data_IF_376310387422
#
_entry.id   IF_376310387422
#
_cell.length_a   1.000
_cell.length_b   1.000
_cell.length_c   1.000
_cell.angle_alpha   90.00
_cell.angle_beta   90.00
_cell.angle_gamma   90.00
#
_symmetry.space_group_name_H-M   'P 1'
#
loop_
_entity.id
_entity.type
_entity.pdbx_description
1 polymer ?
#
# COMPACT_ATOMS: atom_id res chain seq x y z
N UNK A 1 14.12 -8.95 11.32
CA UNK A 1 13.87 -9.16 12.63
C UNK A 1 14.47 -7.98 13.11
N UNK A 2 13.88 -7.30 14.44
CA UNK A 2 14.40 -5.86 14.81
C UNK A 2 15.69 -5.93 15.81
N UNK A 3 16.41 -4.92 15.95
CA UNK A 3 17.65 -5.20 16.49
C UNK A 3 17.57 -3.85 17.48
N UNK A 4 18.59 -4.00 18.14
CA UNK A 4 18.86 -2.42 19.19
C UNK A 4 19.89 -2.85 19.79
N UNK A 5 20.24 -1.60 19.06
CA UNK A 5 22.04 -0.91 19.80
C UNK A 5 22.15 -0.75 20.84
N UNK A 6 22.71 -1.70 22.04
CA UNK A 6 22.76 -1.31 23.61
C UNK A 6 23.89 0.10 23.32
N UNK A 7 24.35 0.38 22.92
CA UNK A 7 25.68 1.86 23.38
C UNK A 7 24.38 2.47 23.18
N UNK A 8 23.74 3.01 22.51
CA UNK A 8 22.55 4.06 22.22
C UNK A 8 20.99 3.83 22.98
N UNK A 9 20.96 2.73 23.65
CA UNK A 9 20.17 2.41 24.07
C UNK A 9 20.01 2.99 25.51
N UNK A 10 19.24 3.65 26.41
CA UNK A 10 19.31 4.33 27.54
C UNK A 10 17.98 3.71 28.27
N UNK A 11 17.39 2.75 27.85
CA UNK A 11 16.52 1.83 28.69
C UNK A 11 15.57 2.31 28.94
N UNK A 12 14.24 3.33 28.23
CA UNK A 12 13.40 3.80 28.75
C UNK A 12 12.32 3.90 28.46
N UNK A 13 11.96 2.07 27.99
CA UNK A 13 11.11 1.53 27.76
C UNK A 13 9.87 1.70 26.99
N UNK A 14 10.06 2.86 26.74
CA UNK A 14 9.16 3.19 25.06
C UNK A 14 9.00 2.10 24.29
N UNK A 15 9.62 1.66 23.63
CA UNK A 15 9.65 0.95 22.29
C UNK A 15 9.20 -0.46 23.03
N UNK A 16 9.30 -0.87 24.26
CA UNK A 16 8.32 -2.55 24.90
C UNK A 16 6.81 -1.69 25.27
N UNK A 17 6.49 -0.36 25.82
CA UNK A 17 5.31 0.14 25.94
C UNK A 17 4.43 0.47 24.98
N UNK A 18 5.29 1.05 23.73
CA UNK A 18 4.65 0.49 22.22
C UNK A 18 4.22 -0.84 21.47
N UNK A 19 5.09 -1.66 22.03
CA UNK A 19 5.01 -3.19 20.79
C UNK A 19 3.67 -3.71 21.25
N UNK A 20 2.68 -3.84 20.11
CA UNK A 20 1.41 -4.54 20.23
C UNK A 20 2.06 -5.97 20.67
N UNK A 21 2.72 -6.26 20.26
CA UNK A 21 3.53 -8.24 20.58
C UNK A 21 4.00 -7.92 21.52
N UNK A 22 4.06 -7.32 22.23
CA UNK A 22 5.01 -7.79 23.34
C UNK A 22 6.42 -8.46 22.91
N UNK A 23 6.95 -8.14 22.31
CA UNK A 23 8.28 -9.00 22.40
C UNK A 23 9.40 -7.97 22.85
N UNK A 24 9.66 -6.83 23.16
CA UNK A 24 10.69 -6.00 23.73
C UNK A 24 10.72 -6.32 24.70
N UNK A 25 11.65 -6.72 26.16
CA UNK A 25 11.88 -6.15 27.51
C UNK A 25 12.57 -5.55 27.48
N UNK A 26 12.74 -4.42 28.97
CA UNK A 26 13.62 -3.40 29.21
C UNK A 26 14.15 -3.77 30.81
N UNK A 27 15.34 -4.02 30.58
CA UNK A 27 16.33 -4.05 31.89
C UNK A 27 16.91 -2.84 32.00
N UNK A 28 18.28 -3.20 31.81
CA UNK A 28 19.51 -2.37 31.86
C UNK A 28 18.75 -1.26 30.27
N UNK A 29 18.88 -2.43 29.17
CA UNK A 29 18.47 -2.43 28.01
C UNK A 29 17.60 -2.63 27.56
N UNK A 30 17.01 -2.17 26.69
CA UNK A 30 16.12 -3.03 25.74
C UNK A 30 16.59 -4.42 25.08
N UNK A 31 16.02 -5.75 24.91
CA UNK A 31 15.80 -6.84 24.11
C UNK A 31 14.56 -7.25 23.67
N UNK A 32 15.02 -8.05 22.59
CA UNK A 32 14.06 -8.47 21.45
C UNK A 32 13.73 -10.00 22.16
N UNK A 33 12.56 -10.20 22.25
CA UNK A 33 12.36 -12.23 22.79
C UNK A 33 11.49 -12.97 21.91
N UNK A 34 11.12 -12.35 21.12
CA UNK A 34 10.20 -13.23 19.96
C UNK A 34 10.04 -12.97 18.92
N UNK A 35 9.10 -12.85 17.77
CA UNK A 35 8.83 -13.11 16.64
C UNK A 35 8.34 -11.28 16.65
N UNK A 36 8.48 -11.01 15.35
CA UNK A 36 8.54 -9.45 15.47
C UNK A 36 7.78 -9.16 13.95
N UNK A 37 6.50 -8.19 14.44
CA UNK A 37 5.49 -7.90 13.13
C UNK A 37 6.31 -7.10 12.10
N UNK A 38 7.33 -6.49 12.69
CA UNK A 38 8.00 -5.27 11.87
C UNK A 38 7.21 -3.78 11.38
N UNK A 39 6.58 -3.86 12.34
CA UNK A 39 5.59 -2.96 12.07
C UNK A 39 6.16 -1.53 12.30
N UNK A 40 7.19 -1.33 13.00
CA UNK A 40 8.34 0.09 12.69
C UNK A 40 8.08 0.35 14.16
N UNK A 41 6.71 1.10 15.06
CA UNK A 41 6.44 1.29 15.90
C UNK A 41 7.93 1.88 17.21
N UNK A 42 8.34 0.69 17.73
CA UNK A 42 9.44 0.65 18.73
C UNK A 42 10.51 1.82 17.73
N UNK A 43 11.01 1.72 16.27
CA UNK A 43 11.92 2.58 15.37
C UNK A 43 11.10 4.26 15.68
N UNK A 44 9.92 4.45 15.67
CA UNK A 44 9.08 5.62 15.74
C UNK A 44 9.11 6.55 16.38
N UNK A 45 9.11 5.61 17.89
CA UNK A 45 8.86 5.80 19.67
C UNK A 45 10.66 6.23 20.34
N UNK A 46 11.71 5.63 19.59
CA UNK A 46 12.81 5.74 20.21
C UNK A 46 13.39 7.34 20.07
N UNK A 47 13.69 7.61 21.22
CA UNK A 47 14.47 9.05 21.28
C UNK A 47 15.97 9.08 21.21
N UNK A 48 16.07 7.86 20.62
CA UNK A 48 17.81 7.80 20.88
C UNK A 48 18.17 7.08 19.52
N UNK A 49 17.18 6.76 18.69
CA UNK A 49 17.68 6.30 17.49
C UNK A 49 18.34 4.86 17.07
N UNK A 50 18.17 4.05 18.60
CA UNK A 50 18.74 2.64 18.99
C UNK A 50 18.15 1.92 18.30
N UNK A 51 16.87 1.74 17.76
CA UNK A 51 16.54 0.61 16.99
C UNK A 51 16.20 0.50 15.54
N UNK A 52 16.54 -0.41 15.12
CA UNK A 52 16.10 -0.71 13.41
C UNK A 52 15.63 -1.98 13.17
N UNK A 53 15.31 -2.10 11.98
CA UNK A 53 15.08 -3.55 11.06
C UNK A 53 15.61 -3.33 9.99
N UNK A 54 16.33 -4.81 9.89
CA UNK A 54 17.70 -4.22 9.13
C UNK A 54 17.09 -5.20 7.78
N UNK A 55 15.79 -5.81 7.57
CA UNK A 55 14.78 -5.96 6.75
C UNK A 55 14.37 -4.48 5.44
N UNK A 56 14.39 -3.57 6.12
CA UNK A 56 13.82 -2.40 5.97
C UNK A 56 14.80 -1.49 5.39
N UNK A 57 15.10 -0.28 4.33
CA UNK A 57 15.81 0.74 4.11
C UNK A 57 16.03 1.67 5.51
N UNK A 58 17.03 1.24 6.45
CA UNK A 58 16.45 2.59 7.79
C UNK A 58 16.77 4.11 7.18
N UNK A 59 17.98 4.20 5.74
CA UNK A 59 18.08 5.76 5.29
C UNK A 59 16.38 5.84 5.12
N UNK A 60 15.46 5.73 4.72
CA UNK A 60 14.28 6.14 4.31
C UNK A 60 13.55 6.71 5.67
N UNK A 61 13.81 5.82 6.53
CA UNK A 61 13.16 6.89 8.06
C UNK A 61 13.62 8.35 8.08
N UNK A 62 11.85 8.92 8.02
CA UNK A 62 12.02 10.84 8.10
C UNK A 62 11.66 10.63 9.39
N UNK A 63 12.20 11.97 10.12
CA UNK A 63 12.15 12.53 11.70
C UNK A 63 10.71 13.73 11.23
N UNK A 64 9.77 13.21 11.78
CA UNK A 64 8.79 14.49 12.20
C UNK A 64 8.93 15.79 11.67
N UNK A 65 8.65 16.63 10.97
CA UNK A 65 9.64 17.49 10.99
C UNK A 65 7.63 18.67 11.48
N UNK A 66 7.44 18.73 12.07
CA UNK A 66 5.91 19.93 12.58
C UNK A 66 5.58 20.62 11.25
N UNK A 67 6.41 21.46 10.83
CA UNK A 67 6.28 22.74 9.98
C UNK A 67 5.80 22.20 8.87
N UNK A 68 6.15 21.17 8.31
CA UNK A 68 6.66 20.69 6.69
C UNK A 68 5.75 19.25 6.60
N UNK A 69 5.42 18.72 7.89
CA UNK A 69 4.66 17.34 8.07
C UNK A 69 2.72 17.91 8.53
N UNK A 70 2.99 18.95 9.04
CA UNK A 70 1.52 19.58 9.47
C UNK A 70 0.61 19.36 8.43
N UNK A 71 -0.90 18.80 8.52
CA UNK A 71 -1.54 18.99 7.49
C UNK A 71 -2.94 19.94 7.62
N UNK A 72 -3.05 20.55 7.12
CA UNK A 72 -4.24 21.78 7.25
C UNK A 72 -5.47 20.71 7.70
N UNK A 73 -6.45 20.15 8.29
CA UNK A 73 -7.69 19.33 8.95
C UNK A 73 -8.83 19.74 7.53
N UNK A 74 -8.87 21.18 7.12
CA UNK A 74 -10.27 21.43 6.07
C UNK A 74 -9.72 21.09 4.76
N UNK A 75 -8.22 20.91 4.64
CA UNK A 75 -7.23 20.82 3.25
C UNK A 75 -7.46 19.01 2.95
N UNK A 76 -7.37 18.22 4.59
CA UNK A 76 -8.03 16.92 4.35
C UNK A 76 -8.86 16.61 4.04
N UNK A 77 -9.65 17.08 5.00
CA UNK A 77 -11.28 16.75 4.66
C UNK A 77 -11.88 17.48 3.16
N UNK A 78 -11.26 18.65 2.59
CA UNK A 78 -11.80 18.55 1.77
C UNK A 78 -11.03 17.33 0.45
N UNK A 79 -10.15 17.10 0.87
CA UNK A 79 -9.65 15.56 -0.23
C UNK A 79 -10.15 14.36 -0.17
N UNK A 80 -10.69 14.45 1.16
CA UNK A 80 -12.00 13.12 0.89
C UNK A 80 -13.23 13.60 0.35
N UNK A 81 -13.99 14.84 0.92
CA UNK A 81 -15.37 15.58 0.27
C UNK A 81 -14.72 15.65 -1.42
N UNK A 82 -14.55 15.40 -1.82
CA UNK A 82 -13.88 16.40 -3.31
C UNK A 82 -13.21 15.05 -4.25
N UNK A 83 -12.85 14.02 -3.33
CA UNK A 83 -13.26 12.57 -4.00
C UNK A 83 -13.95 12.16 -5.08
N UNK A 84 -13.77 11.60 -6.54
CA UNK A 84 -14.75 11.26 -7.53
C UNK A 84 -14.20 9.51 -8.00
N UNK A 85 -15.04 8.85 -8.86
CA UNK A 85 -14.44 7.82 -9.41
C UNK A 85 -14.25 8.34 -11.05
N UNK A 86 -13.04 8.81 -11.26
CA UNK A 86 -12.63 8.96 -12.53
C UNK A 86 -13.11 8.17 -13.51
N UNK A 87 -13.55 8.39 -14.64
CA UNK A 87 -13.87 7.44 -15.71
C UNK A 87 -13.95 7.97 -16.82
N UNK A 88 -13.14 8.86 -17.20
CA UNK A 88 -12.54 9.48 -18.13
C UNK A 88 -10.97 10.31 -17.87
N UNK A 89 -10.25 9.50 -18.83
CA UNK A 89 -8.43 9.75 -18.70
C UNK A 89 -7.83 10.61 -20.08
N UNK A 90 -7.08 11.20 -19.62
CA UNK A 90 -6.29 11.72 -20.67
C UNK A 90 -5.26 10.51 -21.14
N UNK A 91 -5.59 10.23 -22.34
CA UNK A 91 -4.59 9.98 -23.48
C UNK A 91 -2.72 9.81 -22.57
N UNK A 92 -2.80 11.17 -22.21
CA UNK A 92 -0.87 11.15 -22.03
C UNK A 92 -0.74 10.27 -20.70
N UNK A 93 0.74 9.87 -20.73
CA UNK A 93 1.17 8.57 -20.18
C UNK A 93 1.99 9.42 -18.57
N UNK A 94 1.63 8.57 -17.53
CA UNK A 94 1.79 8.77 -16.36
C UNK A 94 3.21 8.99 -16.73
N UNK A 95 3.73 9.90 -16.08
CA UNK A 95 5.48 9.93 -15.68
C UNK A 95 6.24 9.37 -14.48
N UNK A 96 7.14 8.67 -14.64
CA UNK A 96 7.60 7.28 -14.13
C UNK A 96 7.92 8.38 -12.91
N UNK A 97 8.09 9.42 -12.53
CA UNK A 97 8.18 10.13 -10.63
C UNK A 97 6.37 9.84 -10.16
N UNK A 98 5.71 10.01 -10.96
CA UNK A 98 3.97 9.80 -10.25
C UNK A 98 3.58 8.41 -10.24
N UNK A 99 4.78 7.27 -10.93
CA UNK A 99 4.13 5.90 -10.78
C UNK A 99 4.91 5.63 -9.59
N UNK A 100 6.01 6.25 -9.40
CA UNK A 100 7.29 6.14 -8.02
C UNK A 100 6.08 6.60 -6.83
N UNK A 101 5.55 7.35 -6.80
CA UNK A 101 5.01 8.53 -5.62
C UNK A 101 3.65 7.49 -5.61
N UNK A 102 2.96 6.78 -6.71
CA UNK A 102 2.13 5.95 -6.27
C UNK A 102 2.36 4.89 -5.86
N UNK A 103 3.52 4.01 -5.99
CA UNK A 103 4.14 2.83 -5.26
C UNK A 103 4.44 3.21 -3.82
N UNK A 104 4.98 4.42 -3.34
CA UNK A 104 4.93 4.88 -2.16
C UNK A 104 4.05 4.88 -1.39
N UNK A 105 2.87 5.52 -1.77
CA UNK A 105 1.90 5.93 -1.59
C UNK A 105 0.73 4.43 -1.11
N UNK A 106 1.29 3.16 -1.74
CA UNK A 106 0.50 1.83 -1.51
C UNK A 106 1.48 1.06 -0.54
N UNK A 107 3.03 1.36 -0.41
CA UNK A 107 3.43 0.68 0.36
C UNK A 107 3.11 0.70 1.73
N UNK A 108 3.01 2.27 2.19
CA UNK A 108 2.65 2.50 3.36
C UNK A 108 1.12 2.28 3.86
N UNK A 109 0.51 2.03 2.87
CA UNK A 109 -1.00 1.13 3.20
C UNK A 109 -1.10 0.27 4.47
N UNK A 110 -2.03 0.72 5.61
CA UNK A 110 -1.77 -0.28 6.32
C UNK A 110 -2.37 -1.69 5.87
N UNK A 111 -1.76 -2.73 6.80
CA UNK A 111 -1.75 -4.22 5.93
C UNK A 111 -2.30 -5.22 7.64
N UNK A 112 -2.85 -6.25 7.07
CA UNK A 112 -3.40 -6.94 8.30
C UNK A 112 -2.04 -7.35 8.62
N UNK A 113 -1.77 -7.48 10.20
CA UNK A 113 -0.33 -7.94 11.15
C UNK A 113 0.78 -7.25 10.33
N UNK A 114 0.59 -6.21 9.36
CA UNK A 114 1.83 -5.44 8.86
C UNK A 114 2.31 -6.78 7.50
N UNK A 115 1.28 -7.60 7.28
CA UNK A 115 2.27 -8.51 6.34
C UNK A 115 2.43 -8.45 5.13
N UNK A 116 2.26 -6.87 4.62
CA UNK A 116 2.86 -6.36 3.23
C UNK A 116 2.72 -6.95 1.85
N UNK A 117 1.94 -8.25 1.85
CA UNK A 117 2.02 -9.08 1.06
C UNK A 117 1.69 -8.06 -0.58
N UNK A 118 1.30 -6.97 -0.56
CA UNK A 118 0.45 -6.41 -1.78
C UNK A 118 2.05 -6.00 -2.85
N UNK A 119 1.54 -6.24 -4.19
CA UNK A 119 2.02 -6.22 -5.41
C UNK A 119 1.93 -4.95 -6.12
N UNK A 120 2.28 -4.39 -6.82
CA UNK A 120 1.66 -3.09 -7.57
C UNK A 120 2.38 -2.85 -9.22
N UNK A 121 1.61 -3.76 -10.07
CA UNK A 121 2.22 -3.25 -11.39
C UNK A 121 1.32 -2.21 -12.20
N UNK A 122 2.01 -1.47 -12.47
CA UNK A 122 1.38 -0.31 -13.39
C UNK A 122 2.19 -0.74 -15.07
N UNK A 123 0.90 -0.51 -16.19
CA UNK A 123 0.88 -1.21 -17.49
C UNK A 123 0.17 0.12 -17.82
N UNK A 124 1.31 0.37 -18.53
CA UNK A 124 1.29 1.76 -19.77
C UNK A 124 1.23 1.24 -21.24
N UNK A 125 2.62 1.06 -21.59
CA UNK A 125 2.72 0.77 -23.17
C UNK A 125 2.05 -0.05 -23.70
N UNK A 126 2.04 -1.54 -23.05
CA UNK A 126 0.85 -2.22 -23.55
C UNK A 126 -0.33 -2.72 -23.04
N UNK A 127 -1.43 -1.74 -22.66
CA UNK A 127 -2.34 -1.38 -22.39
C UNK A 127 -3.07 -2.01 -23.24
N UNK A 128 -3.08 -1.88 -24.09
CA UNK A 128 -4.38 -2.04 -25.03
C UNK A 128 -4.23 -3.65 -25.78
N UNK A 129 -2.75 -4.16 -25.48
CA UNK A 129 -2.89 -5.83 -25.22
C UNK A 129 -3.50 -6.64 -24.07
N UNK A 130 -3.27 -5.67 -22.81
CA UNK A 130 -3.92 -5.70 -21.66
C UNK A 130 -5.57 -6.13 -21.47
N UNK A 131 -5.80 -5.04 -21.93
CA UNK A 131 -7.29 -4.99 -22.29
C UNK A 131 -7.77 -5.95 -23.45
N UNK A 132 -7.41 -6.38 -24.52
CA UNK A 132 -7.61 -7.11 -25.36
C UNK A 132 -7.46 -8.66 -24.96
N UNK A 133 -6.87 -9.13 -23.74
CA UNK A 133 -6.09 -10.45 -23.32
C UNK A 133 -7.36 -10.71 -22.42
N UNK A 134 -8.13 -9.75 -21.52
CA UNK A 134 -8.69 -9.67 -20.54
C UNK A 134 -10.25 -9.78 -21.20
N UNK A 135 -10.18 -9.37 -22.19
CA UNK A 135 -11.53 -9.57 -22.65
C UNK A 135 -11.93 -10.67 -23.54
N UNK A 136 -10.77 -11.22 -24.25
CA UNK A 136 -11.01 -12.83 -24.84
C UNK A 136 -11.26 -13.44 -23.60
N UNK A 137 -10.22 -13.52 -22.55
CA UNK A 137 -10.32 -14.16 -21.41
C UNK A 137 -11.91 -14.09 -21.01
N UNK A 138 -12.43 -13.17 -20.80
CA UNK A 138 -14.33 -12.92 -20.62
C UNK A 138 -15.01 -13.54 -21.52
N UNK A 139 -15.03 -13.60 -23.16
CA UNK A 139 -15.28 -13.94 -23.68
C UNK A 139 -15.66 -15.22 -23.42
N UNK A 140 -14.12 -15.71 -23.81
CA UNK A 140 -14.29 -17.48 -23.18
C UNK A 140 -14.64 -17.93 -22.04
N UNK A 141 -14.81 -17.34 -20.75
CA UNK A 141 -15.91 -17.99 -19.47
C UNK A 141 -17.10 -17.53 -20.04
N UNK A 142 -17.60 -17.02 -20.62
CA UNK A 142 -19.41 -16.33 -20.81
C UNK A 142 -19.21 -17.49 -22.08
N UNK A 143 -18.71 -17.92 -22.99
CA UNK A 143 -18.86 -19.06 -23.92
C UNK A 143 -18.79 -20.60 -23.14
N UNK A 144 -18.03 -20.14 -22.47
CA UNK A 144 -18.11 -22.30 -21.45
C UNK A 144 -19.46 -22.48 -20.50
N UNK A 145 -19.14 -21.62 -19.49
CA UNK A 145 -19.88 -21.84 -18.70
C UNK A 145 -20.96 -20.82 -18.21
N UNK A 146 -21.35 -20.09 -19.52
CA UNK A 146 -22.66 -18.97 -18.92
C UNK A 146 -22.41 -18.04 -17.30
N UNK A 147 -23.14 -17.15 -17.11
CA UNK A 147 -23.52 -16.48 -15.91
C UNK A 147 -23.32 -17.39 -14.70
N UNK A 148 -22.61 -18.34 -14.53
CA UNK A 148 -22.99 -19.19 -13.58
C UNK A 148 -21.89 -18.65 -12.22
N UNK A 149 -20.62 -18.48 -11.60
CA UNK A 149 -20.00 -17.70 -11.36
C UNK A 149 -20.35 -16.16 -10.70
N UNK A 150 -21.19 -16.32 -9.83
CA UNK A 150 -21.72 -15.02 -9.31
C UNK A 150 -20.68 -13.72 -9.03
N UNK A 151 -19.37 -13.85 -8.75
CA UNK A 151 -18.26 -12.79 -8.89
C UNK A 151 -18.04 -12.33 -10.26
N UNK A 152 -18.13 -13.00 -11.49
CA UNK A 152 -18.04 -12.78 -12.74
C UNK A 152 -18.89 -12.38 -13.79
N UNK A 153 -20.24 -12.30 -12.69
CA UNK A 153 -21.25 -11.98 -13.41
C UNK A 153 -21.24 -10.21 -13.74
N UNK A 154 -20.61 -9.48 -12.87
CA UNK A 154 -20.58 -7.60 -13.46
C UNK A 154 -19.81 -7.40 -14.24
N UNK A 155 -18.45 -8.40 -14.91
CA UNK A 155 -17.97 -8.49 -15.81
C UNK A 155 -17.82 -9.00 -17.22
N UNK A 156 -18.90 -9.68 -16.96
CA UNK A 156 -19.47 -10.41 -18.22
C UNK A 156 -20.65 -9.46 -18.75
N UNK A 157 -21.47 -8.46 -17.88
CA UNK A 157 -22.69 -7.92 -18.09
C UNK A 157 -21.96 -6.24 -18.80
N UNK A 158 -20.46 -5.76 -18.24
CA UNK A 158 -19.49 -5.11 -19.05
C UNK A 158 -19.25 -4.97 -20.23
N UNK A 159 -18.70 -6.53 -20.85
CA UNK A 159 -17.93 -6.99 -21.84
C UNK A 159 -19.40 -6.97 -23.14
N UNK A 160 -21.03 -7.36 -22.28
CA UNK A 160 -22.00 -6.97 -23.30
C UNK A 160 -22.17 -5.92 -23.94
N UNK A 161 -22.21 -4.85 -22.77
CA UNK A 161 -22.14 -3.26 -22.96
C UNK A 161 -21.39 -2.98 -24.21
N UNK A 162 -19.74 -2.75 -23.75
CA UNK A 162 -18.55 -2.85 -24.84
C UNK A 162 -18.59 -3.32 -26.29
N UNK A 163 -19.07 -4.50 -26.40
CA UNK A 163 -19.63 -4.78 -27.70
C UNK A 163 -20.46 -4.25 -28.30
N UNK A 164 -21.72 -3.83 -27.32
CA UNK A 164 -22.57 -2.12 -27.91
C UNK A 164 -21.90 -1.35 -28.50
N UNK A 165 -21.26 -1.13 -27.40
CA UNK A 165 -20.89 0.38 -27.76
C UNK A 165 -19.48 0.38 -27.38
N UNK A 166 -18.56 0.36 -28.17
CA UNK A 166 -16.76 0.38 -27.98
C UNK A 166 -16.56 1.01 -27.02
N UNK A 167 -16.91 2.24 -27.15
CA UNK A 167 -16.43 3.51 -26.51
C UNK A 167 -17.11 3.76 -24.64
N UNK A 168 -17.44 2.10 -24.48
CA UNK A 168 -17.92 1.78 -23.32
C UNK A 168 -17.00 1.39 -22.75
N UNK A 169 -15.84 1.39 -22.33
CA UNK A 169 -14.64 0.50 -21.53
C UNK A 169 -14.81 1.21 -19.72
N UNK A 170 -15.36 0.13 -19.30
CA UNK A 170 -15.71 0.46 -18.32
C UNK A 170 -14.82 0.16 -17.07
N UNK A 171 -14.12 -1.11 -17.70
CA UNK A 171 -13.40 -1.55 -17.12
C UNK A 171 -11.70 -1.29 -16.84
N UNK A 172 -11.48 -0.25 -17.61
CA UNK A 172 -10.41 0.09 -18.00
C UNK A 172 -10.47 1.74 -18.46
#
# INVERSE_FOLDING_TARGET
MVKINCEKCVGCGLCAEDCIAQNIKVGEKAAVKGECLQCGHCVAVCPKNAVSIPDYDMDDVEEYQEDSFKLDPNNVLHAIKFRRSIRSYQEEKVSRRKLELLAQAGRYTATAVNNQGNYFVFVQDELDELKDRVWRYIDGIEARDGVKDAALAPYIRFNRRRKENLADDFLF
#
